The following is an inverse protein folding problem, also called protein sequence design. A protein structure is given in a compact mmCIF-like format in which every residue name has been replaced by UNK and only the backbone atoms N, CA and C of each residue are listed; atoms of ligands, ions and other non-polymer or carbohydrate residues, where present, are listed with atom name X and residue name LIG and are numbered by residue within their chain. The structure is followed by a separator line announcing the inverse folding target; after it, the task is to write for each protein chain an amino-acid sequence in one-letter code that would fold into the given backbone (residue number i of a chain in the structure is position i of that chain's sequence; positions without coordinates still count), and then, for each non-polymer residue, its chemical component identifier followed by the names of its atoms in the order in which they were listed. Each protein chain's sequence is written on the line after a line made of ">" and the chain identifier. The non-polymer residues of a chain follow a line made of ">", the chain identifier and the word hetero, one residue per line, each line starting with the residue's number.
data_IF_771346707868
#
_entry.id   IF_771346707868
#
_cell.length_a   1.000
_cell.length_b   1.000
_cell.length_c   1.000
_cell.angle_alpha   90.00
_cell.angle_beta   90.00
_cell.angle_gamma   90.00
#
_symmetry.space_group_name_H-M   'P 1'
#
loop_
_entity.id
_entity.type
_entity.pdbx_description
1 polymer ?
#
# COMPACT_ATOMS: atom_id res chain seq x y z
N UNK A 1 21.37 -16.36 34.47
CA UNK A 1 21.87 -16.68 33.09
C UNK A 1 20.14 -16.38 32.49
N UNK A 2 19.64 -15.09 32.51
CA UNK A 2 18.17 -14.50 31.62
C UNK A 2 18.41 -14.77 30.01
N UNK A 3 17.83 -15.97 29.50
CA UNK A 3 18.09 -15.70 28.47
C UNK A 3 16.59 -14.43 27.69
N UNK A 4 17.13 -13.75 27.59
CA UNK A 4 16.21 -12.59 26.43
C UNK A 4 15.52 -13.53 25.83
N UNK A 5 13.86 -12.85 26.24
CA UNK A 5 12.78 -13.16 25.60
C UNK A 5 13.25 -12.83 23.48
N UNK A 6 12.92 -13.45 22.86
CA UNK A 6 12.68 -13.37 21.50
C UNK A 6 11.73 -11.92 21.39
N UNK A 7 12.43 -10.88 20.48
CA UNK A 7 11.63 -10.16 19.70
C UNK A 7 9.89 -10.38 19.72
N UNK A 8 9.10 -10.22 19.74
CA UNK A 8 8.16 -10.33 19.31
C UNK A 8 8.10 -10.01 17.37
N UNK A 9 7.85 -11.37 17.00
CA UNK A 9 7.57 -11.37 15.67
C UNK A 9 6.46 -10.70 15.00
N UNK A 10 6.87 -9.84 14.12
CA UNK A 10 5.64 -9.28 13.30
C UNK A 10 4.79 -10.33 12.97
N UNK A 11 3.26 -10.00 13.66
CA UNK A 11 2.38 -11.14 12.96
C UNK A 11 2.09 -10.44 11.38
N UNK A 12 2.86 -10.79 10.72
CA UNK A 12 2.26 -10.43 9.19
C UNK A 12 1.97 -11.45 8.31
N UNK A 13 0.59 -10.65 7.74
CA UNK A 13 -0.21 -12.09 6.53
C UNK A 13 0.51 -13.02 5.98
N UNK A 14 0.16 -14.25 5.62
CA UNK A 14 1.13 -15.27 5.20
C UNK A 14 2.07 -14.75 4.04
N UNK A 15 1.07 -14.36 3.25
CA UNK A 15 1.32 -13.33 1.81
C UNK A 15 2.48 -12.92 1.64
N UNK A 16 2.42 -12.02 2.76
CA UNK A 16 3.59 -10.46 2.68
C UNK A 16 4.58 -11.56 3.73
N UNK A 17 4.19 -12.13 4.29
CA UNK A 17 5.43 -12.95 5.08
C UNK A 17 6.75 -13.98 4.03
N UNK A 18 5.88 -14.25 3.54
CA UNK A 18 6.80 -15.50 2.20
C UNK A 18 7.25 -14.32 0.79
N UNK A 19 6.65 -13.03 1.06
CA UNK A 19 7.14 -12.07 0.27
C UNK A 19 7.45 -10.71 0.49
N UNK A 20 8.44 -10.68 1.39
CA UNK A 20 8.99 -9.55 2.40
C UNK A 20 9.28 -8.40 1.78
N UNK A 21 9.70 -8.46 0.31
CA UNK A 21 10.20 -7.07 -0.31
C UNK A 21 9.09 -6.50 -0.45
N UNK A 22 9.15 -5.47 -0.36
CA UNK A 22 7.96 -4.08 -0.79
C UNK A 22 7.87 -4.25 -2.22
N UNK A 23 8.85 -3.65 -2.84
CA UNK A 23 8.90 -3.16 -4.38
C UNK A 23 7.99 -4.49 -5.52
N UNK A 24 7.96 -5.66 -4.63
CA UNK A 24 6.48 -6.74 -5.18
C UNK A 24 5.41 -6.88 -5.34
N UNK A 25 5.46 -5.70 -4.28
CA UNK A 25 4.05 -5.55 -3.86
C UNK A 25 3.14 -4.26 -4.09
N UNK A 26 4.46 -3.11 -4.56
CA UNK A 26 4.09 -1.73 -4.98
C UNK A 26 5.18 -1.41 -5.96
N UNK A 27 4.68 -0.47 -6.65
CA UNK A 27 5.99 0.45 -7.33
C UNK A 27 4.98 1.40 -7.79
N UNK A 28 5.58 2.82 -7.37
CA UNK A 28 5.46 4.52 -8.23
C UNK A 28 5.94 4.01 -9.72
N UNK A 29 5.14 4.72 -10.01
CA UNK A 29 5.16 4.29 -11.92
C UNK A 29 5.57 6.20 -12.06
N UNK A 30 6.38 6.19 -13.90
CA UNK A 30 7.04 7.43 -13.97
C UNK A 30 5.14 7.88 -14.85
N UNK A 31 4.30 7.48 -14.85
CA UNK A 31 2.63 7.65 -15.52
C UNK A 31 2.34 8.69 -14.44
N UNK A 32 2.77 9.14 -13.13
CA UNK A 32 1.64 9.37 -12.13
C UNK A 32 1.11 8.24 -11.28
N UNK A 33 1.05 6.71 -11.69
CA UNK A 33 0.43 5.92 -11.00
C UNK A 33 0.95 5.10 -9.80
N UNK A 34 0.28 4.37 -8.96
CA UNK A 34 0.84 3.22 -8.45
C UNK A 34 0.34 1.82 -8.72
N UNK A 35 1.48 1.19 -8.89
CA UNK A 35 1.07 -0.27 -9.16
C UNK A 35 1.32 -1.03 -8.11
N UNK A 36 -0.29 -1.56 -7.59
CA UNK A 36 0.03 -2.81 -6.60
C UNK A 36 -0.41 -4.41 -7.21
N UNK A 37 0.68 -4.86 -6.67
CA UNK A 37 0.87 -6.65 -7.00
C UNK A 37 -0.07 -7.08 -6.47
N UNK A 38 -0.57 -8.38 -6.86
CA UNK A 38 -1.34 -9.44 -6.44
C UNK A 38 -0.53 -10.95 -6.91
N UNK A 39 -0.10 -11.78 -6.08
CA UNK A 39 0.20 -12.61 -6.47
C UNK A 39 -0.96 -13.98 -7.42
N UNK A 40 -2.15 -13.48 -6.78
CA UNK A 40 -3.39 -14.34 -7.21
C UNK A 40 -3.84 -13.93 -8.52
N UNK A 41 -4.09 -15.03 -9.27
CA UNK A 41 -4.90 -14.69 -10.13
C UNK A 41 -6.07 -14.86 -10.14
N UNK A 42 -6.77 -13.26 -10.29
CA UNK A 42 -8.16 -12.96 -9.48
C UNK A 42 -9.34 -13.10 -11.41
N UNK A 43 -10.41 -14.19 -11.25
CA UNK A 43 -11.01 -14.39 -12.55
C UNK A 43 -12.46 -13.84 -12.32
N UNK A 44 -12.53 -12.81 -11.56
CA UNK A 44 -13.26 -11.87 -11.36
C UNK A 44 -13.69 -10.06 -10.94
N UNK A 45 -14.16 -9.72 -11.40
CA UNK A 45 -14.35 -8.15 -11.58
C UNK A 45 -14.36 -7.19 -10.46
N UNK A 46 -14.91 -8.30 -9.14
CA UNK A 46 -15.05 -7.44 -8.04
C UNK A 46 -13.76 -7.67 -7.09
N UNK A 47 -13.08 -8.36 -7.15
CA UNK A 47 -12.14 -8.43 -5.87
C UNK A 47 -10.86 -7.86 -6.34
N UNK A 48 -10.77 -7.44 -7.52
CA UNK A 48 -9.82 -6.21 -7.92
C UNK A 48 -10.38 -4.87 -7.96
N UNK A 49 -11.31 -4.57 -7.98
CA UNK A 49 -12.24 -3.27 -7.66
C UNK A 49 -11.86 -3.55 -6.01
N UNK A 50 -12.21 -3.96 -4.85
CA UNK A 50 -11.98 -3.77 -3.75
C UNK A 50 -10.42 -3.80 -3.41
N UNK A 51 -10.07 -4.69 -3.91
CA UNK A 51 -8.00 -4.60 -3.45
C UNK A 51 -7.68 -2.79 -4.11
N UNK A 52 -8.76 -2.43 -5.06
CA UNK A 52 -7.62 -1.25 -5.60
C UNK A 52 -8.11 -0.34 -4.76
N UNK A 53 -9.79 -0.43 -4.21
CA UNK A 53 -10.24 0.81 -3.31
C UNK A 53 -9.50 0.44 -1.64
N UNK A 54 -8.71 -0.58 -1.07
CA UNK A 54 -7.98 -1.06 -0.20
C UNK A 54 -6.86 0.10 -0.11
N UNK A 55 -6.12 -0.08 -1.23
CA UNK A 55 -4.81 0.83 -1.72
C UNK A 55 -4.81 2.24 -2.07
N UNK A 56 -5.78 2.18 -2.95
CA UNK A 56 -6.02 3.78 -2.80
C UNK A 56 -6.59 4.68 -1.45
N UNK A 57 -7.29 3.69 -0.79
CA UNK A 57 -7.56 4.56 0.49
C UNK A 57 -6.21 4.78 1.60
N UNK A 58 -5.74 3.45 1.51
CA UNK A 58 -4.51 3.23 2.66
C UNK A 58 -3.21 4.49 2.04
N UNK A 59 -3.22 4.74 0.52
CA UNK A 59 -2.37 6.17 0.24
C UNK A 59 -2.72 7.51 -0.27
N UNK A 60 -4.02 7.32 0.40
CA UNK A 60 -4.92 8.51 0.29
C UNK A 60 -4.95 9.20 -1.06
N UNK A 61 -4.88 8.06 -2.20
CA UNK A 61 -5.04 8.60 -3.65
C UNK A 61 -6.09 8.69 -4.41
N UNK A 62 -6.51 9.18 -5.63
CA UNK A 62 -7.37 8.89 -6.07
C UNK A 62 -7.66 7.67 -7.03
N UNK A 63 -8.83 6.70 -6.75
CA UNK A 63 -8.75 5.13 -7.36
C UNK A 63 -8.12 4.83 -8.90
N UNK A 64 -8.31 6.26 -9.38
CA UNK A 64 -7.71 6.04 -11.16
C UNK A 64 -6.01 5.94 -11.09
N UNK A 65 -5.81 6.57 -9.83
CA UNK A 65 -3.67 6.54 -9.79
C UNK A 65 -3.26 5.23 -9.35
N UNK A 66 -4.45 4.22 -9.46
CA UNK A 66 -3.48 2.54 -7.97
C UNK A 66 -3.99 1.92 -9.87
N UNK A 67 -3.06 1.08 -9.93
CA UNK A 67 -3.09 -0.22 -10.96
C UNK A 67 -2.91 -1.16 -10.53
N UNK A 68 -3.88 -2.44 -10.28
CA UNK A 68 -4.12 -3.59 -10.21
C UNK A 68 -3.00 -4.53 -10.98
N UNK A 69 -1.73 -5.35 -10.71
CA UNK A 69 -1.25 -6.35 -11.43
C UNK A 69 -1.76 -7.68 -10.90
N UNK A 70 -2.23 -8.59 -11.47
CA UNK A 70 -3.34 -9.62 -11.51
C UNK A 70 -2.27 -11.12 -11.87
N UNK A 71 -1.76 -11.94 -11.17
CA UNK A 71 -1.62 -12.98 -11.86
C UNK A 71 -0.21 -13.34 -12.45
N UNK A 72 0.56 -12.30 -12.25
CA UNK A 72 1.86 -11.96 -12.98
C UNK A 72 2.58 -12.12 -11.38
N UNK A 73 3.37 -13.13 -11.34
CA UNK A 73 4.73 -14.01 -10.85
C UNK A 73 5.65 -13.45 -10.75
N UNK A 74 6.35 -13.05 -12.61
CA UNK A 74 7.53 -12.37 -12.91
C UNK A 74 7.63 -10.84 -12.50
N UNK A 75 6.58 -10.00 -11.89
CA UNK A 75 5.91 -8.77 -11.59
C UNK A 75 5.56 -8.20 -10.15
N UNK A 76 4.96 -9.50 -9.71
CA UNK A 76 4.08 -9.38 -8.68
C UNK A 76 4.62 -10.26 -7.66
N UNK A 77 4.24 -10.27 -5.99
CA UNK A 77 4.87 -11.16 -5.40
C UNK A 77 4.06 -12.46 -5.61
N UNK A 78 4.85 -14.04 -5.69
CA UNK A 78 4.52 -15.11 -5.29
C UNK A 78 3.18 -15.08 -4.65
N UNK A 79 2.05 -15.44 -4.68
CA UNK A 79 1.45 -15.85 -3.63
C UNK A 79 1.16 -17.42 -4.11
N UNK A 80 1.32 -17.88 -4.91
CA UNK A 80 0.86 -19.44 -5.04
C UNK A 80 -0.45 -19.61 -5.35
N UNK A 81 -0.99 -20.94 -5.97
CA UNK A 81 -2.18 -21.11 -5.60
C UNK A 81 -3.38 -21.39 -4.93
N UNK A 82 -4.25 -20.72 -4.37
CA UNK A 82 -4.88 -20.57 -3.52
C UNK A 82 -6.47 -20.52 -3.34
N UNK A 83 -7.57 -21.10 -2.99
CA UNK A 83 -8.91 -21.00 -3.49
C UNK A 83 -9.85 -19.49 -2.95
N UNK A 84 -10.19 -19.32 -4.11
CA UNK A 84 -10.25 -17.58 -3.93
C UNK A 84 -11.10 -16.63 -2.96
N UNK A 85 -11.60 -17.24 -1.78
CA UNK A 85 -11.95 -17.01 -0.73
C UNK A 85 -11.05 -16.85 0.53
N UNK A 86 -10.01 -17.43 0.39
CA UNK A 86 -8.78 -17.17 1.46
C UNK A 86 -8.17 -16.03 0.54
N UNK A 87 -8.55 -15.38 -0.63
CA UNK A 87 -7.52 -14.45 -1.23
C UNK A 87 -8.03 -13.35 -0.83
N UNK A 88 -9.18 -12.85 -0.97
CA UNK A 88 -9.65 -11.28 -0.28
C UNK A 88 -9.01 -10.89 0.72
N UNK A 89 -9.34 -11.90 1.70
CA UNK A 89 -8.89 -11.47 3.45
C UNK A 89 -7.12 -11.12 3.58
N UNK A 90 -6.49 -12.26 2.97
CA UNK A 90 -5.12 -12.23 2.80
C UNK A 90 -4.58 -11.19 2.24
N UNK A 91 -4.92 -11.08 1.07
CA UNK A 91 -4.11 -10.26 -0.12
C UNK A 91 -4.64 -9.10 0.29
N UNK A 92 -5.67 -8.22 0.72
CA UNK A 92 -6.34 -7.02 0.98
C UNK A 92 -5.48 -6.83 2.50
N UNK A 93 -5.37 -7.75 3.43
CA UNK A 93 -4.56 -7.34 4.90
C UNK A 93 -3.02 -6.74 3.97
N UNK A 94 -2.58 -7.58 3.49
CA UNK A 94 -0.86 -7.72 2.57
C UNK A 94 -0.93 -6.07 2.34
N UNK A 95 -2.14 -6.22 0.78
CA UNK A 95 -1.84 -4.72 0.17
C UNK A 95 -1.86 -3.84 1.59
N UNK A 96 -2.74 -4.02 2.17
CA UNK A 96 -3.07 -2.56 3.44
C UNK A 96 -1.92 -2.61 4.20
N UNK A 97 -1.16 -3.03 4.61
CA UNK A 97 -0.12 -3.33 5.21
C UNK A 97 1.31 -2.46 4.00
N UNK A 98 1.15 -3.03 2.88
CA UNK A 98 2.41 -2.62 2.09
C UNK A 98 2.08 -0.98 1.85
N UNK A 99 0.78 -0.95 1.68
CA UNK A 99 0.15 0.34 1.33
C UNK A 99 0.81 1.41 2.66
N UNK A 100 0.22 1.21 3.66
CA UNK A 100 0.74 1.97 4.68
C UNK A 100 2.17 2.19 5.22
N UNK A 101 2.84 1.20 4.84
CA UNK A 101 4.62 1.43 5.20
C UNK A 101 5.51 2.39 4.01
N UNK A 102 4.52 2.42 2.03
CA UNK A 102 4.84 2.81 1.79
C UNK A 102 4.95 4.38 2.18
N UNK A 103 3.39 4.83 2.35
CA UNK A 103 3.00 5.96 2.82
C UNK A 103 3.90 6.88 4.12
N UNK A 104 4.56 5.33 5.23
CA UNK A 104 5.17 5.81 6.13
C UNK A 104 6.24 6.27 5.97
N UNK A 105 7.21 5.21 5.35
CA UNK A 105 8.54 5.83 4.44
C UNK A 105 8.75 7.27 3.96
N UNK A 106 7.29 7.28 2.81
CA UNK A 106 7.06 8.77 2.43
C UNK A 106 7.47 9.77 3.39
N UNK A 107 6.30 9.87 4.31
CA UNK A 107 6.21 11.43 5.46
C UNK A 107 7.40 11.01 6.47
N UNK A 108 8.16 9.87 6.54
CA UNK A 108 9.36 9.89 7.56
C UNK A 108 10.48 10.51 6.76
N UNK A 109 10.81 9.95 5.83
CA UNK A 109 11.61 10.77 4.77
C UNK A 109 11.46 12.18 4.39
N UNK A 110 10.07 13.11 4.19
CA UNK A 110 10.11 13.91 4.05
C UNK A 110 10.14 14.54 5.00
N UNK A 111 9.61 14.43 6.61
CA UNK A 111 10.07 14.90 7.49
C UNK A 111 10.98 14.99 7.93
N UNK A 112 12.35 14.75 7.37
CA UNK A 112 14.02 14.50 7.74
C UNK A 112 14.08 15.59 6.91
N UNK A 113 13.48 15.85 5.35
CA UNK A 113 13.89 16.69 4.83
C UNK A 113 13.24 18.09 5.03
N UNK A 114 11.95 18.20 5.56
CA UNK A 114 11.69 19.60 5.79
C UNK A 114 11.81 19.91 7.38
N UNK A 115 12.82 18.63 7.89
CA UNK A 115 12.91 19.04 9.32
C UNK A 115 11.58 19.69 10.08
N UNK A 116 10.53 18.87 10.22
CA UNK A 116 9.49 18.92 10.98
C UNK A 116 8.91 17.64 11.38
N UNK A 117 8.13 17.83 12.35
CA UNK A 117 7.41 16.83 13.26
C UNK A 117 7.13 15.87 12.26
N UNK A 118 6.73 14.10 12.38
CA UNK A 118 6.16 13.71 11.69
C UNK A 118 4.68 13.82 11.23
N UNK A 119 4.22 13.94 13.04
CA UNK A 119 2.45 14.25 13.26
C UNK A 119 1.88 15.49 12.70
N UNK A 120 2.84 16.38 12.26
CA UNK A 120 2.19 17.23 11.35
C UNK A 120 2.18 17.07 9.75
N UNK A 121 2.54 15.75 9.18
CA UNK A 121 2.18 15.54 8.11
C UNK A 121 1.17 14.93 7.84
N UNK A 122 0.43 15.09 6.43
CA UNK A 122 -0.44 14.20 6.09
C UNK A 122 -0.25 14.27 4.83
N UNK A 123 -1.29 13.55 4.04
CA UNK A 123 -1.72 12.88 2.86
C UNK A 123 -2.92 13.13 2.34
N UNK A 124 -3.17 13.98 1.24
CA UNK A 124 -4.32 14.16 1.05
C UNK A 124 -4.70 14.04 -0.52
N UNK A 125 -5.00 13.34 -1.23
CA UNK A 125 -5.33 13.26 -3.13
C UNK A 125 -4.02 12.99 -3.40
N UNK A 126 -2.90 12.18 -2.73
CA UNK A 126 -1.54 12.11 -3.24
C UNK A 126 -0.40 13.10 -2.73
N UNK A 127 -0.88 13.85 -2.51
CA UNK A 127 -0.24 15.44 -2.36
C UNK A 127 -0.36 15.53 -0.46
N UNK A 128 1.38 15.93 0.27
CA UNK A 128 1.90 15.65 1.12
C UNK A 128 1.39 17.48 1.11
N UNK A 129 1.10 17.00 3.01
CA UNK A 129 0.54 18.44 3.71
C UNK A 129 1.68 18.58 4.66
N UNK A 130 1.57 19.85 5.47
CA UNK A 130 2.47 19.89 6.45
C UNK A 130 1.53 21.11 7.42
N UNK A 131 0.95 20.56 8.47
CA UNK A 131 -0.23 21.18 8.85
C UNK A 131 -0.88 22.04 8.12
N UNK A 132 -1.57 20.81 7.40
CA UNK A 132 -2.86 21.43 6.44
C UNK A 132 -2.37 21.75 4.76
N UNK A 133 -1.26 22.45 4.96
CA UNK A 133 -0.60 23.37 3.55
C UNK A 133 0.06 22.41 3.38
N UNK A 134 0.00 22.60 1.54
CA UNK A 134 0.86 21.51 0.52
C UNK A 134 2.57 22.24 0.88
N UNK A 135 3.00 20.98 0.80
CA UNK A 135 4.63 20.99 0.85
C UNK A 135 5.23 21.09 -0.35
N UNK A 136 4.82 21.17 -1.30
CA UNK A 136 4.86 20.97 -2.70
C UNK A 136 5.84 19.41 -3.14
N UNK A 137 5.65 18.30 -2.12
CA UNK A 137 5.82 17.05 -2.47
C UNK A 137 4.91 16.11 -2.63
N UNK A 138 4.75 15.10 -3.44
CA UNK A 138 3.58 14.06 -3.46
C UNK A 138 4.51 12.91 -3.98
N UNK A 139 4.22 11.71 -3.80
CA UNK A 139 4.31 10.00 -4.12
C UNK A 139 5.23 9.90 -5.09
N UNK A 140 4.95 11.06 -6.22
CA UNK A 140 5.91 10.65 -7.07
C UNK A 140 7.35 11.77 -7.49
N UNK A 141 7.12 12.57 -6.62
CA UNK A 141 8.26 13.42 -6.68
C UNK A 141 9.64 13.04 -5.36
N UNK A 142 8.92 12.27 -4.49
CA UNK A 142 10.27 11.36 -3.87
C UNK A 142 10.40 9.64 -4.08
N UNK A 143 9.75 9.20 -5.67
CA UNK A 143 9.34 8.00 -5.99
C UNK A 143 11.16 7.22 -5.72
N UNK A 144 12.09 8.20 -6.33
CA UNK A 144 13.56 7.87 -6.60
C UNK A 144 14.44 8.20 -4.98
N UNK A 145 13.48 8.56 -4.10
CA UNK A 145 14.55 9.15 -3.14
C UNK A 145 14.11 8.20 -1.92
N UNK A 146 12.90 7.36 -1.81
CA UNK A 146 12.60 6.39 -1.00
C UNK A 146 12.36 4.18 -1.18
N UNK A 147 13.74 3.95 -0.72
CA UNK A 147 14.30 2.66 -1.03
C UNK A 147 12.66 1.45 -0.30
N UNK A 148 12.22 1.14 -2.03
CA UNK A 148 11.19 -0.07 -1.14
C UNK A 148 11.93 -1.56 -1.28
N UNK A 149 13.15 -1.50 -1.77
CA UNK A 149 13.22 -3.48 -1.42
C UNK A 149 13.65 -3.87 -0.27
N UNK A 150 13.45 -3.17 1.00
CA UNK A 150 14.18 -3.05 2.07
C UNK A 150 12.25 -3.91 2.74
N UNK A 151 12.45 -5.12 2.94
CA UNK A 151 10.97 -5.58 3.31
C UNK A 151 10.55 -5.17 4.73
N UNK A 152 9.32 -5.40 5.36
CA UNK A 152 8.58 -3.94 6.14
C UNK A 152 9.50 -4.85 7.64
N UNK A 153 9.98 -3.69 8.25
CA UNK A 153 10.40 -3.81 9.40
C UNK A 153 9.91 -3.90 10.70
N UNK A 154 8.70 -3.55 10.82
CA UNK A 154 7.91 -2.71 12.13
C UNK A 154 6.46 -2.42 11.55
N UNK A 155 5.22 -2.57 12.43
CA UNK A 155 3.75 -2.85 11.68
C UNK A 155 3.90 -1.05 11.43
N UNK A 156 3.90 -0.84 10.36
CA UNK A 156 3.00 0.88 10.11
C UNK A 156 1.90 1.34 10.49
N UNK A 157 1.20 2.17 11.04
CA UNK A 157 0.23 3.22 11.48
C UNK A 157 -0.98 2.73 10.37
N UNK A 158 -1.83 2.23 10.06
CA UNK A 158 -2.59 2.03 9.20
C UNK A 158 -4.03 3.31 9.45
N UNK A 159 -4.39 3.59 8.39
CA UNK A 159 -5.28 4.45 8.18
C UNK A 159 -6.38 4.12 8.79
N UNK A 160 -6.92 4.93 10.22
CA UNK A 160 -8.13 4.45 10.95
C UNK A 160 -9.30 4.01 10.19
N UNK A 161 -10.44 3.37 10.50
CA UNK A 161 -11.29 3.05 9.11
C UNK A 161 -12.74 4.47 9.63
N UNK A 162 -12.33 5.62 10.64
CA UNK A 162 -13.32 6.30 10.81
C UNK A 162 -12.94 7.61 9.56
N UNK A 163 -11.90 7.12 8.80
CA UNK A 163 -10.97 8.42 7.96
C UNK A 163 -11.43 7.44 6.62
N UNK A 164 -12.37 6.57 6.10
CA UNK A 164 -12.53 5.54 5.03
C UNK A 164 -13.11 6.96 4.38
N UNK A 165 -12.61 6.84 2.98
CA UNK A 165 -13.61 7.56 2.10
C UNK A 165 -14.03 6.33 1.04
N UNK A 166 -13.25 5.88 0.47
CA UNK A 166 -13.35 5.03 -0.70
C UNK A 166 -14.26 3.35 -0.55
N UNK A 167 -13.41 2.53 0.52
CA UNK A 167 -13.87 1.56 0.92
C UNK A 167 -14.91 1.52 1.60
N UNK A 168 -15.78 0.28 0.87
CA UNK A 168 -17.42 0.04 1.26
C UNK A 168 -18.45 1.04 0.84
N UNK A 169 -18.05 1.48 -0.50
CA UNK A 169 -18.76 2.02 -1.28
C UNK A 169 -19.26 1.67 -2.54
N UNK A 170 -19.84 1.80 -3.63
CA UNK A 170 -19.98 1.44 -4.54
C UNK A 170 -19.58 2.35 -5.28
N UNK A 171 -17.90 2.20 -6.07
CA UNK A 171 -17.26 2.84 -6.83
C UNK A 171 -17.64 1.96 -8.31
N UNK A 172 -17.92 3.32 -9.57
CA UNK A 172 -18.03 2.99 -10.83
C UNK A 172 -17.28 2.41 -11.30
N UNK A 173 -17.85 0.84 -12.15
CA UNK A 173 -17.08 -0.09 -11.97
C UNK A 173 -16.29 0.33 -13.57
N UNK A 174 -14.71 0.20 -13.57
CA UNK A 174 -13.28 0.50 -14.16
C UNK A 174 -13.93 -0.27 -15.77
N UNK A 175 -14.26 -0.80 -16.12
CA UNK A 175 -15.06 -2.16 -16.84
C UNK A 175 -15.86 -1.67 -18.06
N UNK A 176 -16.36 -0.91 -17.83
CA UNK A 176 -18.01 -0.31 -18.71
C UNK A 176 -17.95 0.61 -19.21
N UNK A 177 -18.16 1.10 -20.53
CA UNK A 177 -18.21 2.43 -20.85
C UNK A 177 -19.72 2.78 -20.62
N UNK A 178 -20.10 4.10 -20.71
CA UNK A 178 -21.02 4.54 -20.34
C UNK A 178 -21.99 3.58 -21.77
#
# INVERSE_FOLDING_TARGET
>A
MSVGKPSAALELPASLAENPDLDRWVRILPDRSVRIGTGKVEMGQGIVTALCQIAAEELDLPIQSVRMLSGSSAEGPDERYTTASLSVEVSGASIRLVCAELRTRMLEHLARRLNCALESLSVENGEFLADGEPTGFDYWRLADEVDLRAPLQRRPPLKPTADYRLVGRSVARLDLPD
#
